data_IF_294724122622
#
_entry.id   IF_294724122622
#
_cell.length_a   1.000
_cell.length_b   1.000
_cell.length_c   1.000
_cell.angle_alpha   90.00
_cell.angle_beta   90.00
_cell.angle_gamma   90.00
#
_symmetry.space_group_name_H-M   'P 1'
#
loop_
_entity.id
_entity.type
_entity.pdbx_description
1 polymer ?
#
# COMPACT_ATOMS: atom_id res chain seq x y z
N UNK A 1 7.89 20.59 -10.30
CA UNK A 1 7.88 19.81 -8.95
C UNK A 1 6.88 18.95 -8.68
N UNK A 2 6.64 17.83 -8.96
CA UNK A 2 5.06 17.19 -8.51
C UNK A 2 4.91 16.60 -7.21
N UNK A 3 3.96 16.47 -6.29
CA UNK A 3 3.53 16.23 -5.35
C UNK A 3 2.99 14.71 -5.49
N UNK A 4 3.72 14.24 -4.18
CA UNK A 4 3.54 12.40 -4.08
C UNK A 4 2.38 12.39 -3.12
N UNK A 5 0.99 12.15 -3.01
CA UNK A 5 0.76 11.06 -2.20
C UNK A 5 0.68 10.09 -2.09
N UNK A 6 0.62 8.88 -1.06
CA UNK A 6 -0.17 7.42 -1.17
C UNK A 6 -0.87 7.59 0.18
N UNK A 7 -1.76 6.45 -0.50
CA UNK A 7 -3.27 6.71 0.48
C UNK A 7 -3.47 5.21 0.71
N UNK A 8 -3.31 5.22 1.82
CA UNK A 8 -3.20 3.69 2.81
C UNK A 8 -3.83 3.57 4.15
N UNK A 9 -4.49 2.50 4.09
CA UNK A 9 -5.11 2.19 5.41
C UNK A 9 -3.88 1.46 6.74
N UNK A 10 -3.72 1.93 7.64
CA UNK A 10 -3.20 1.49 8.97
C UNK A 10 -3.15 -0.25 8.93
N UNK A 11 -2.08 -0.96 8.54
CA UNK A 11 -1.68 -2.69 8.70
C UNK A 11 -2.22 -3.06 10.02
N UNK A 12 -3.52 -3.06 10.33
CA UNK A 12 -3.73 -3.78 11.76
C UNK A 12 -4.67 -5.03 10.68
N UNK A 13 -4.13 -6.28 12.21
CA UNK A 13 -5.00 -7.51 12.20
C UNK A 13 -6.19 -7.88 11.88
N UNK A 14 -6.70 -7.74 10.47
CA UNK A 14 -8.37 -8.22 10.41
C UNK A 14 -9.22 -7.14 10.08
N UNK A 15 -8.48 -5.79 10.04
CA UNK A 15 -9.18 -4.86 8.96
C UNK A 15 -8.28 -4.24 7.68
N UNK A 16 -7.11 -5.05 7.56
CA UNK A 16 -6.30 -5.09 6.23
C UNK A 16 -6.42 -6.43 5.36
N UNK A 17 -6.38 -6.55 4.18
CA UNK A 17 -6.23 -7.56 3.21
C UNK A 17 -6.89 -9.23 3.67
N UNK A 18 -8.20 -8.95 4.35
CA UNK A 18 -9.13 -10.08 4.73
C UNK A 18 -9.00 -11.13 3.29
N UNK A 19 -8.92 -10.94 2.27
CA UNK A 19 -8.96 -11.46 1.36
C UNK A 19 -7.69 -12.56 1.33
N UNK A 20 -6.61 -12.35 2.08
CA UNK A 20 -5.84 -13.03 2.25
C UNK A 20 -5.65 -14.35 3.61
N UNK A 21 -6.86 -14.00 3.86
CA UNK A 21 -7.47 -15.32 4.79
C UNK A 21 -8.60 -15.70 4.89
N UNK A 22 -8.48 -17.09 4.37
CA UNK A 22 -7.56 -18.04 3.92
C UNK A 22 -6.27 -17.82 3.18
N UNK A 23 -5.40 -17.92 3.13
CA UNK A 23 -4.86 -19.12 3.86
C UNK A 23 -3.94 -18.61 4.62
N UNK A 24 -3.81 -17.10 4.76
CA UNK A 24 -2.89 -16.81 5.73
C UNK A 24 -4.13 -16.14 7.39
N UNK A 25 -3.07 -16.29 8.53
CA UNK A 25 -3.41 -15.73 9.78
C UNK A 25 -4.22 -14.26 9.03
N UNK A 26 -4.72 -13.94 10.53
CA UNK A 26 -4.87 -12.22 10.31
C UNK A 26 -3.91 -11.26 10.51
N UNK A 27 -2.92 -12.04 11.03
CA UNK A 27 -1.58 -11.33 11.83
C UNK A 27 -0.40 -11.72 10.46
N UNK A 28 -0.57 -12.39 9.89
CA UNK A 28 0.18 -12.70 8.53
C UNK A 28 -0.52 -11.45 7.43
N UNK A 29 -1.53 -11.73 6.99
CA UNK A 29 -2.19 -10.52 6.51
C UNK A 29 -1.83 -9.38 6.28
N UNK A 30 -2.29 -9.02 7.99
CA UNK A 30 -1.00 -7.51 8.49
C UNK A 30 0.34 -7.27 8.19
N UNK A 31 1.07 -8.39 8.59
CA UNK A 31 2.25 -7.62 7.99
C UNK A 31 2.60 -7.94 6.89
N UNK A 32 2.25 -8.43 5.67
CA UNK A 32 2.13 -8.68 4.38
C UNK A 32 1.92 -6.92 4.19
N UNK A 33 0.48 -6.42 4.75
CA UNK A 33 0.31 -5.10 4.23
C UNK A 33 1.43 -4.08 4.43
N UNK A 34 1.82 -4.64 5.98
CA UNK A 34 3.08 -3.87 6.32
C UNK A 34 4.04 -3.33 5.63
N UNK A 35 4.24 -5.11 4.81
CA UNK A 35 5.47 -4.78 4.21
C UNK A 35 5.49 -4.27 2.94
N UNK A 36 4.27 -4.23 2.22
CA UNK A 36 3.76 -3.81 1.60
C UNK A 36 3.79 -1.75 1.14
N UNK A 37 3.33 -1.43 2.43
CA UNK A 37 2.85 -0.56 2.71
C UNK A 37 4.82 0.35 2.11
N UNK A 38 5.59 -0.33 3.42
CA UNK A 38 6.95 -0.06 3.28
C UNK A 38 7.73 0.21 2.30
N UNK A 39 7.64 -0.68 1.11
CA UNK A 39 8.06 -1.05 0.17
C UNK A 39 7.41 0.30 -0.61
N UNK A 40 6.37 0.36 -0.69
CA UNK A 40 5.95 1.28 -1.62
C UNK A 40 6.32 3.22 -0.98
N UNK A 41 6.29 3.16 0.17
CA UNK A 41 7.22 4.47 0.55
C UNK A 41 8.59 4.30 0.46
N UNK A 42 8.96 3.99 0.71
CA UNK A 42 10.41 3.69 0.16
C UNK A 42 10.73 3.53 -1.79
N UNK A 43 10.02 3.03 -2.06
CA UNK A 43 10.05 4.18 -3.41
C UNK A 43 9.63 5.41 -3.70
N UNK A 44 8.62 5.59 -3.45
CA UNK A 44 8.27 7.26 -3.02
C UNK A 44 9.05 8.34 -2.09
N UNK A 45 9.97 7.89 -1.50
CA UNK A 45 11.29 8.41 -0.92
C UNK A 45 12.29 9.03 -1.89
N UNK A 46 12.40 7.68 -2.67
CA UNK A 46 13.30 8.10 -3.44
C UNK A 46 13.21 8.34 -4.96
N UNK A 47 12.02 8.77 -5.11
CA UNK A 47 11.50 9.39 -6.40
C UNK A 47 11.33 10.94 -6.03
N UNK A 48 11.89 11.90 -7.24
CA UNK A 48 12.39 12.90 -7.16
C UNK A 48 10.30 13.62 -6.94
N UNK A 49 10.30 14.50 -5.43
CA UNK A 49 8.99 15.40 -5.98
C UNK A 49 9.23 16.53 -4.29
N UNK A 50 8.37 17.60 -5.15
CA UNK A 50 8.07 18.72 -4.09
C UNK A 50 8.24 18.27 -2.38
N UNK A 51 6.82 17.35 -2.48
CA UNK A 51 6.30 16.95 -1.00
C UNK A 51 5.75 15.61 -1.36
N UNK A 52 5.83 15.10 -0.12
CA UNK A 52 5.49 13.50 0.49
C UNK A 52 4.62 13.53 1.04
N UNK A 53 3.02 13.25 1.08
CA UNK A 53 2.47 12.71 2.09
C UNK A 53 1.23 11.35 1.92
N UNK A 54 1.29 11.15 3.24
CA UNK A 54 0.66 9.53 3.52
C UNK A 54 -0.83 10.37 4.22
N UNK A 55 -1.45 9.87 3.57
CA UNK A 55 -2.93 10.05 3.46
C UNK A 55 -3.58 8.75 4.30
N UNK A 56 -3.26 8.82 5.38
CA UNK A 56 -4.04 7.76 6.31
C UNK A 56 -4.92 7.27 7.04
N UNK A 57 -5.43 6.35 6.59
CA UNK A 57 -7.28 5.52 7.84
C UNK A 57 -6.07 5.11 9.02
N UNK A 58 -6.03 5.76 9.86
CA UNK A 58 -5.53 5.01 10.95
C UNK A 58 -4.21 6.11 11.51
N UNK A 59 -3.30 5.06 12.38
CA UNK A 59 -2.03 5.87 13.16
C UNK A 59 -0.94 5.32 12.40
N UNK A 60 0.39 6.14 12.44
CA UNK A 60 1.36 5.95 11.46
C UNK A 60 1.93 4.93 12.66
N UNK A 61 2.69 4.27 12.46
CA UNK A 61 3.67 3.05 12.72
C UNK A 61 4.94 3.06 12.55
N UNK A 62 6.06 1.94 13.16
CA UNK A 62 7.47 1.82 13.09
C UNK A 62 7.53 1.43 11.04
N UNK A 63 6.79 1.07 10.39
CA UNK A 63 6.80 0.88 8.71
C UNK A 63 6.97 2.05 8.12
N UNK A 64 6.71 3.80 8.74
CA UNK A 64 6.89 4.86 8.21
C UNK A 64 7.94 5.59 8.22
N UNK A 65 8.50 5.81 7.20
CA UNK A 65 9.93 6.50 7.49
C UNK A 65 10.20 7.61 7.27
N UNK A 66 10.89 8.61 7.80
CA UNK A 66 10.87 10.13 7.82
C UNK A 66 11.06 10.55 6.63
N UNK A 67 10.18 11.95 6.49
CA UNK A 67 10.36 12.68 5.39
C UNK A 67 8.81 12.66 4.56
N UNK A 68 8.10 12.04 4.91
CA UNK A 68 6.39 11.73 4.87
C UNK A 68 5.99 13.06 6.01
N UNK A 69 4.72 14.18 5.44
CA UNK A 69 3.87 14.68 5.62
C UNK A 69 2.92 13.59 6.04
N UNK A 70 2.06 13.25 7.41
CA UNK A 70 1.21 12.76 7.51
C UNK A 70 -0.32 13.15 7.44
N UNK A 71 -1.24 13.26 6.75
CA UNK A 71 -2.73 13.13 6.68
C UNK A 71 -3.99 13.07 7.23
N UNK A 72 -5.01 12.61 8.18
CA UNK A 72 -5.84 11.64 8.19
C UNK A 72 -6.95 11.68 6.53
N UNK A 73 -7.05 10.25 6.52
CA UNK A 73 -8.63 10.34 5.65
C UNK A 73 -9.60 10.81 6.03
N UNK A 74 -10.64 11.36 5.53
CA UNK A 74 -11.93 11.52 5.61
C UNK A 74 -12.62 10.41 5.92
N UNK A 75 -13.62 10.42 6.56
CA UNK A 75 -14.99 9.75 6.36
C UNK A 75 -15.40 9.51 5.08
N UNK A 76 -15.92 8.63 4.69
CA UNK A 76 -16.44 7.93 3.40
C UNK A 76 -16.21 6.60 2.41
N UNK A 77 -16.63 6.66 1.03
CA UNK A 77 -15.94 6.20 -0.12
C UNK A 77 -14.55 6.28 -0.49
N UNK A 78 -14.17 5.25 -0.98
CA UNK A 78 -12.15 5.89 -1.81
C UNK A 78 -12.65 7.04 -2.31
N UNK A 79 -13.73 7.20 -3.65
CA UNK A 79 -13.68 8.37 -4.13
C UNK A 79 -13.62 9.86 -3.63
N UNK A 80 -14.33 9.75 -2.58
CA UNK A 80 -14.89 10.84 -1.50
C UNK A 80 -12.91 11.13 -0.80
N UNK A 81 -12.72 9.83 -0.08
CA UNK A 81 -10.96 10.46 0.28
C UNK A 81 -10.09 10.58 -0.62
N UNK A 82 -9.94 10.37 -2.44
CA UNK A 82 -9.53 10.40 -3.08
C UNK A 82 -9.86 12.32 -3.60
N UNK A 83 -10.92 12.50 -3.48
CA UNK A 83 -11.70 14.06 -3.59
C UNK A 83 -10.60 15.14 -2.57
N UNK A 84 -10.62 14.08 -1.56
CA UNK A 84 -10.01 15.20 -0.11
C UNK A 84 -8.74 15.08 -0.13
N UNK A 85 -8.28 14.00 -0.71
CA UNK A 85 -6.56 14.29 -0.77
C UNK A 85 -5.88 15.46 -1.63
N UNK A 86 -6.90 15.39 -3.06
CA UNK A 86 -6.31 16.08 -4.02
C UNK A 86 -6.58 17.62 -3.86
N UNK A 87 -8.01 17.63 -2.68
CA UNK A 87 -8.55 19.44 -2.61
C UNK A 87 -6.75 20.04 -1.41
N UNK A 88 -6.30 18.99 -0.80
CA UNK A 88 -5.27 19.57 0.07
C UNK A 88 -3.56 19.78 -0.91
N UNK A 89 -3.90 19.73 -2.27
CA UNK A 89 -2.69 19.77 -2.74
C UNK A 89 -2.55 21.17 -3.91
N UNK A 90 -1.82 21.56 -4.20
CA UNK A 90 -1.47 22.65 -5.39
C UNK A 90 -0.45 22.65 -6.11
N UNK A 91 -0.55 22.92 -7.17
CA UNK A 91 0.11 22.05 -8.82
C UNK A 91 0.00 20.59 -8.80
N UNK A 92 0.96 20.58 -9.65
CA UNK A 92 0.57 18.90 -10.30
C UNK A 92 1.00 17.84 -8.88
N UNK A 93 0.28 16.96 -8.70
CA UNK A 93 0.24 15.94 -8.04
C UNK A 93 0.40 14.71 -8.14
N UNK A 94 0.47 13.42 -8.24
CA UNK A 94 0.64 12.45 -7.94
C UNK A 94 -0.09 11.15 -6.96
N UNK A 95 -1.01 11.18 -7.14
CA UNK A 95 -1.43 9.63 -6.20
C UNK A 95 -1.40 8.42 -6.32
N UNK A 96 -0.65 7.66 -4.87
CA UNK A 96 -0.40 5.90 -5.26
C UNK A 96 -1.19 5.40 -4.10
N UNK A 97 -1.53 3.99 -4.51
CA UNK A 97 -1.84 3.25 -3.71
C UNK A 97 -0.75 2.37 -2.83
N UNK A 98 -1.46 1.91 -1.75
CA UNK A 98 -0.36 1.20 -0.80
C UNK A 98 -0.43 -0.36 -1.34
N UNK A 99 -0.70 -0.94 -2.14
CA UNK A 99 -1.22 -2.43 -2.47
C UNK A 99 -0.05 -2.82 -3.72
N UNK A 100 0.62 -2.07 -3.75
CA UNK A 100 1.84 -2.35 -5.40
C UNK A 100 2.76 -2.33 -4.52
N UNK A 101 3.71 -3.41 -3.76
CA UNK A 101 4.74 -3.31 -3.38
C UNK A 101 6.26 -3.78 -4.35
N UNK A 102 5.54 -4.02 -5.69
CA UNK A 102 6.79 -4.23 -6.85
C UNK A 102 6.61 -2.57 -7.33
N UNK A 103 6.45 -1.26 -7.05
CA UNK A 103 6.35 0.24 -7.29
C UNK A 103 8.42 0.25 -7.29
N UNK A 104 8.43 1.02 -8.10
CA UNK A 104 10.48 1.34 -8.27
C UNK A 104 10.24 2.81 -8.30
N UNK A 105 10.73 3.71 -8.27
CA UNK A 105 10.93 5.02 -8.51
C UNK A 105 11.03 5.42 -10.39
N UNK A 106 11.58 4.55 -10.65
CA UNK A 106 11.32 4.55 -12.09
C UNK A 106 9.91 4.27 -12.60
N UNK A 107 8.82 3.84 -12.32
CA UNK A 107 7.53 3.74 -13.03
C UNK A 107 6.91 4.68 -12.14
N UNK A 108 7.13 5.86 -11.73
CA UNK A 108 6.68 7.06 -11.30
C UNK A 108 7.62 8.32 -11.88
N UNK A 109 9.01 8.06 -12.60
CA UNK A 109 9.96 8.84 -13.28
C UNK A 109 8.98 9.49 -14.27
N UNK A 110 8.30 9.02 -15.18
CA UNK A 110 7.48 9.30 -16.36
C UNK A 110 6.67 10.82 -16.01
N UNK A 111 5.90 10.39 -14.70
CA UNK A 111 5.35 11.88 -13.80
C UNK A 111 5.82 12.79 -12.83
N UNK A 112 6.76 12.86 -12.92
CA UNK A 112 7.75 13.65 -12.09
C UNK A 112 9.39 13.67 -12.50
N UNK A 113 9.39 13.91 -13.78
CA UNK A 113 10.46 14.56 -14.37
C UNK A 113 9.87 16.22 -14.47
N UNK A 114 10.79 17.03 -15.08
CA UNK A 114 10.86 18.43 -15.27
C UNK A 114 9.62 18.62 -15.90
N UNK A 115 9.37 18.14 -17.41
CA UNK A 115 8.48 18.46 -18.35
C UNK A 115 7.25 17.17 -18.37
N UNK A 116 7.38 16.57 -17.32
CA UNK A 116 6.46 15.51 -17.11
C UNK A 116 4.80 16.41 -17.48
N UNK A 117 4.07 17.14 -17.31
CA UNK A 117 3.69 18.04 -16.92
C UNK A 117 3.08 18.70 -18.38
N UNK A 118 4.28 19.27 -19.66
CA UNK A 118 3.81 19.99 -20.75
C UNK A 118 2.93 19.19 -21.89
N UNK A 119 2.78 19.63 -22.43
CA UNK A 119 0.85 18.96 -23.19
C UNK A 119 0.34 17.54 -22.21
N UNK A 120 0.60 17.51 -20.79
CA UNK A 120 -0.20 16.46 -20.51
C UNK A 120 -0.93 17.33 -19.04
N UNK A 121 -2.10 16.69 -18.87
CA UNK A 121 -2.96 17.22 -17.72
C UNK A 121 -3.25 15.98 -16.84
N UNK A 122 -3.40 14.81 -16.79
CA UNK A 122 -3.39 13.50 -15.82
C UNK A 122 -2.25 12.81 -16.30
N UNK A 123 -1.84 12.19 -15.04
CA UNK A 123 -0.98 10.84 -15.29
C UNK A 123 -2.24 9.33 -14.82
N UNK A 124 -2.57 8.03 -15.29
CA UNK A 124 -3.30 7.24 -14.80
C UNK A 124 -2.59 6.07 -15.24
N UNK A 125 -2.47 4.91 -13.33
CA UNK A 125 -1.83 3.85 -13.86
C UNK A 125 -2.86 2.31 -13.12
N UNK A 126 -3.14 2.19 -14.86
CA UNK A 126 -3.97 1.04 -14.33
C UNK A 126 -3.76 0.11 -13.65
N UNK A 127 -4.23 -0.76 -12.42
CA UNK A 127 -4.34 -1.66 -12.33
C UNK A 127 -4.74 -2.93 -12.99
N UNK A 128 -3.83 -4.49 -12.80
CA UNK A 128 -4.76 -5.43 -13.88
C UNK A 128 -6.26 -6.47 -13.39
N UNK A 129 -6.14 -5.69 -11.85
CA UNK A 129 -7.90 -6.18 -11.42
C UNK A 129 -9.08 -4.99 -12.19
N UNK A 130 -8.57 -4.18 -12.80
CA UNK A 130 -9.53 -3.23 -13.08
C UNK A 130 -9.54 -1.95 -12.53
N UNK A 131 -8.98 -1.78 -11.29
CA UNK A 131 -8.93 -0.14 -10.65
C UNK A 131 -7.53 -0.16 -10.91
N UNK A 132 -6.84 1.19 -10.12
CA UNK A 132 -6.09 2.13 -10.75
C UNK A 132 -5.36 1.85 -9.16
N UNK A 133 -3.64 1.88 -9.83
CA UNK A 133 -2.76 2.04 -8.64
C UNK A 133 -2.14 3.36 -7.99
N UNK A 134 -2.35 4.10 -9.47
CA UNK A 134 -2.24 5.65 -9.54
C UNK A 134 -2.75 6.29 -10.42
N UNK A 135 -3.16 7.58 -10.01
CA UNK A 135 -3.84 8.68 -10.45
C UNK A 135 -3.09 10.10 -10.34
N UNK A 136 -2.95 11.24 -11.47
CA UNK A 136 -2.15 12.50 -11.26
C UNK A 136 -2.52 13.52 -11.78
N UNK A 137 -2.70 14.67 -11.78
CA UNK A 137 -3.35 16.01 -12.19
C UNK A 137 -2.72 16.74 -12.26
N UNK A 138 -2.77 17.88 -13.43
CA UNK A 138 -1.48 19.23 -13.38
C UNK A 138 -2.09 20.05 -12.21
N UNK A 139 -3.14 20.00 -12.01
CA UNK A 139 -3.85 21.19 -11.48
C UNK A 139 -4.81 20.00 -10.51
N UNK A 140 -4.78 19.95 -9.42
CA UNK A 140 -5.67 19.16 -8.51
C UNK A 140 -7.30 19.65 -8.74
N UNK A 141 -7.99 18.77 -9.31
CA UNK A 141 -9.33 18.95 -9.24
C UNK A 141 -10.39 17.83 -8.52
N UNK A 142 -10.52 18.61 -7.26
CA UNK A 142 -11.21 17.19 -6.16
C UNK A 142 -13.15 16.72 -6.86
N UNK A 143 -13.46 17.67 -7.95
CA UNK A 143 -14.55 17.09 -8.52
C UNK A 143 -14.54 15.78 -9.76
N UNK A 144 -13.26 15.48 -9.85
CA UNK A 144 -13.06 14.18 -11.15
C UNK A 144 -12.94 13.06 -10.17
N UNK A 145 -13.31 12.44 -8.85
CA UNK A 145 -13.49 11.70 -8.39
C UNK A 145 -15.04 11.27 -7.90
N UNK A 146 -15.60 11.87 -7.41
CA UNK A 146 -16.66 11.67 -6.31
C UNK A 146 -17.66 10.75 -7.25
N UNK A 147 -18.76 9.77 -7.00
CA UNK A 147 -19.58 8.76 -8.13
C UNK A 147 -18.70 7.94 -8.84
N UNK A 148 -17.33 7.93 -8.74
CA UNK A 148 -16.91 6.46 -9.74
C UNK A 148 -16.77 5.13 -8.60
N UNK A 149 -17.69 4.31 -9.02
CA UNK A 149 -17.67 2.74 -8.63
C UNK A 149 -16.59 2.32 -8.02
N UNK A 150 -15.97 2.08 -6.58
CA UNK A 150 -14.81 1.53 -6.16
C UNK A 150 -14.71 0.39 -6.34
N UNK A 151 -13.71 -0.65 -5.99
CA UNK A 151 -13.72 -1.91 -5.77
C UNK A 151 -14.51 -2.96 -7.13
N UNK A 152 -14.83 -2.54 -8.22
CA UNK A 152 -15.10 -3.24 -9.38
C UNK A 152 -14.19 -3.28 -10.27
N UNK A 153 -13.91 -4.13 -11.03
CA UNK A 153 -13.55 -4.68 -12.44
C UNK A 153 -13.36 -3.59 -13.25
N UNK A 154 -14.45 -2.39 -13.65
CA UNK A 154 -14.41 -1.54 -14.58
C UNK A 154 -13.95 -0.07 -13.40
N UNK A 155 -13.71 -0.04 -12.15
CA UNK A 155 -13.00 1.50 -11.54
C UNK A 155 -12.57 2.02 -12.42
N UNK A 156 -11.39 1.53 -12.76
CA UNK A 156 -10.69 2.11 -13.47
C UNK A 156 -10.57 2.40 -15.23
N UNK A 157 -10.96 2.04 -15.58
CA UNK A 157 -11.75 2.54 -16.92
C UNK A 157 -13.02 3.66 -16.78
N UNK A 158 -13.43 3.54 -15.56
CA UNK A 158 -14.65 4.57 -15.95
C UNK A 158 -13.67 5.71 -14.79
N UNK A 159 -12.95 5.65 -13.96
CA UNK A 159 -11.97 7.06 -13.69
C UNK A 159 -11.59 7.45 -14.38
N UNK A 160 -11.11 6.55 -15.46
CA UNK A 160 -9.55 6.99 -16.74
C UNK A 160 -10.73 8.12 -17.96
N UNK A 161 -11.81 7.22 -18.40
CA UNK A 161 -12.95 7.95 -19.16
C UNK A 161 -13.35 9.37 -18.11
N UNK A 162 -13.40 9.27 -16.89
CA UNK A 162 -14.15 10.52 -16.41
C UNK A 162 -13.01 11.97 -16.48
N UNK A 163 -11.84 11.38 -16.63
CA UNK A 163 -10.68 12.48 -16.98
C UNK A 163 -10.14 12.89 -18.11
N UNK A 164 -10.67 12.03 -18.89
CA UNK A 164 -10.53 12.01 -20.63
C UNK A 164 -12.20 12.80 -20.73
N UNK A 165 -13.09 12.70 -20.81
CA UNK A 165 -14.65 13.03 -20.40
C UNK A 165 -14.47 15.30 -19.97
N UNK A 166 -13.60 14.55 -19.51
CA UNK A 166 -13.34 16.55 -18.82
C UNK A 166 -12.33 17.36 -19.51
N UNK A 167 -12.10 16.77 -20.73
CA UNK A 167 -11.04 16.73 -21.46
C UNK A 167 -9.81 17.24 -21.03
N UNK A 168 -9.31 16.54 -20.52
CA UNK A 168 -8.13 16.51 -19.83
C UNK A 168 -7.10 15.75 -21.14
N UNK A 169 -5.73 15.97 -21.14
CA UNK A 169 -5.23 14.98 -21.91
C UNK A 169 -4.41 13.84 -21.30
N UNK A 170 -4.80 12.93 -20.78
CA UNK A 170 -4.34 11.47 -20.14
C UNK A 170 -3.44 10.83 -20.81
N UNK A 171 -2.10 10.58 -20.04
CA UNK A 171 -1.06 9.40 -20.48
C UNK A 171 -1.41 8.32 -19.19
N UNK A 172 -0.78 7.18 -19.97
CA UNK A 172 -0.93 6.17 -18.65
C UNK A 172 0.76 5.84 -18.31
N UNK A 173 0.56 5.69 -17.32
CA UNK A 173 1.84 4.56 -16.68
C UNK A 173 1.66 3.22 -16.96
N UNK A 174 2.44 2.41 -16.67
CA UNK A 174 2.80 1.20 -16.65
C UNK A 174 1.67 -0.07 -15.62
N UNK A 175 0.99 -0.84 -16.37
CA UNK A 175 0.07 -1.57 -15.73
C UNK A 175 0.81 -2.36 -14.46
N UNK A 176 0.17 -1.99 -13.56
CA UNK A 176 0.93 -3.17 -12.33
C UNK A 176 0.00 -4.29 -11.62
N UNK A 177 -0.07 -4.76 -10.98
CA UNK A 177 -0.79 -5.91 -10.15
C UNK A 177 -0.92 -5.31 -8.58
N UNK A 178 -2.00 -5.31 -8.18
CA UNK A 178 -2.43 -5.42 -6.41
C UNK A 178 -2.57 -6.56 -6.28
N UNK A 179 -2.04 -6.55 -4.89
CA UNK A 179 -1.73 -7.77 -3.94
C UNK A 179 -3.00 -7.83 -3.14
N UNK A 180 -4.02 -8.95 -3.69
CA UNK A 180 -5.86 -8.46 -2.98
C UNK A 180 -5.61 -9.95 -2.34
N UNK A 181 -5.29 -11.51 -3.21
CA UNK A 181 -5.50 -12.77 -3.09
C UNK A 181 -3.89 -13.42 -2.70
N UNK A 182 -4.16 -14.76 -2.02
CA UNK A 182 -2.63 -14.91 -2.30
C UNK A 182 -2.15 -15.58 -3.64
N UNK A 183 -2.84 -15.52 -4.80
CA UNK A 183 -1.87 -16.04 -5.95
C UNK A 183 -1.35 -14.58 -6.20
N UNK A 184 -2.02 -13.27 -5.71
CA UNK A 184 -1.43 -11.99 -6.15
C UNK A 184 -0.01 -11.86 -5.52
N UNK A 185 -0.07 -12.49 -4.26
CA UNK A 185 1.05 -12.38 -3.31
C UNK A 185 2.08 -13.05 -4.19
N UNK A 186 1.81 -14.69 -4.50
CA UNK A 186 2.70 -15.38 -4.73
C UNK A 186 3.55 -14.56 -6.13
N UNK A 187 2.40 -14.12 -7.26
CA UNK A 187 3.07 -13.53 -8.67
C UNK A 187 3.95 -12.11 -8.47
N UNK A 188 3.16 -10.95 -7.20
CA UNK A 188 3.63 -9.79 -7.19
C UNK A 188 5.43 -10.64 -6.69
N UNK A 189 5.38 -11.24 -5.48
CA UNK A 189 6.63 -11.63 -5.00
C UNK A 189 7.86 -12.21 -6.22
N UNK A 190 7.34 -12.57 -6.89
CA UNK A 190 8.37 -13.42 -8.08
C UNK A 190 8.72 -11.90 -8.64
N UNK A 191 8.10 -10.90 -8.97
CA UNK A 191 8.44 -9.63 -9.90
C UNK A 191 9.31 -8.76 -8.79
N UNK A 192 9.23 -8.81 -7.74
CA UNK A 192 9.97 -8.20 -6.89
C UNK A 192 10.50 -9.29 -5.58
N UNK A 193 11.37 -9.69 -5.91
CA UNK A 193 12.09 -10.68 -4.70
C UNK A 193 12.66 -10.64 -4.22
N UNK A 194 13.31 -9.58 -4.06
CA UNK A 194 14.22 -8.63 -3.35
C UNK A 194 13.48 -7.53 -2.32
N UNK A 195 11.52 -7.70 -2.44
CA UNK A 195 11.10 -6.42 -2.23
C UNK A 195 10.52 -6.94 -0.09
N UNK A 196 10.37 -5.87 0.91
CA UNK A 196 10.18 -6.47 1.99
C UNK A 196 9.13 -7.60 2.03
N UNK A 197 8.01 -7.06 1.39
CA UNK A 197 7.04 -7.68 1.11
C UNK A 197 7.47 -9.48 0.27
N UNK A 198 8.18 -9.40 -0.64
CA UNK A 198 8.42 -10.73 -0.61
C UNK A 198 9.53 -12.18 0.48
N UNK A 199 9.68 -11.18 1.07
CA UNK A 199 10.46 -11.60 2.50
C UNK A 199 9.52 -12.11 3.22
N UNK A 200 8.47 -11.03 3.78
CA UNK A 200 7.40 -11.38 4.07
C UNK A 200 6.37 -12.73 4.16
N UNK A 201 6.54 -12.79 3.24
CA UNK A 201 5.61 -13.93 2.54
C UNK A 201 6.12 -14.93 2.15
N UNK A 202 7.58 -15.27 1.87
CA UNK A 202 8.75 -16.50 2.38
C UNK A 202 8.44 -16.67 4.10
N UNK A 203 8.26 -15.95 4.70
CA UNK A 203 8.10 -15.99 6.02
C UNK A 203 6.84 -16.80 6.64
N UNK A 204 5.57 -16.42 5.79
CA UNK A 204 4.28 -16.58 6.14
C UNK A 204 4.30 -18.00 5.69
N UNK A 205 5.17 -18.05 4.87
CA UNK A 205 4.73 -20.10 3.80
C UNK A 205 5.73 -20.99 5.29
N UNK A 206 6.59 -20.43 5.54
CA UNK A 206 7.06 -21.40 6.79
C UNK A 206 6.29 -22.27 7.52
N UNK A 207 6.18 -23.13 7.96
CA UNK A 207 5.25 -24.06 9.03
C UNK A 207 5.99 -23.58 9.81
N UNK A 208 4.78 -23.22 11.10
CA UNK A 208 5.27 -22.75 12.28
C UNK A 208 6.30 -23.70 13.07
N UNK A 209 7.32 -23.07 13.46
CA UNK A 209 8.82 -23.61 13.74
C UNK A 209 8.00 -24.74 14.77
N UNK A 210 9.28 -25.30 15.67
CA UNK A 210 9.02 -26.73 16.67
C UNK A 210 8.90 -25.68 17.60
N UNK A 211 7.45 -25.65 18.49
CA UNK A 211 7.20 -25.10 19.77
C UNK A 211 8.41 -25.66 20.49
N UNK A 212 9.64 -24.77 20.74
CA UNK A 212 10.40 -25.03 22.23
C UNK A 212 9.84 -24.97 23.04
N UNK A 213 9.46 -26.37 23.39
CA UNK A 213 9.46 -26.81 25.04
C UNK A 213 10.25 -26.53 25.86
N UNK A 214 10.57 -25.52 26.65
CA UNK A 214 11.37 -25.23 27.05
C UNK A 214 11.42 -26.42 28.39
N UNK A 215 12.50 -26.79 28.94
CA UNK A 215 12.37 -27.83 30.07
C UNK A 215 12.26 -27.36 31.10
N UNK A 216 10.83 -28.30 31.48
CA UNK A 216 10.19 -27.74 33.07
C UNK A 216 11.56 -27.71 34.28
N UNK A 217 11.19 -26.95 35.08
CA UNK A 217 12.42 -26.96 35.70
C UNK A 217 12.32 -28.42 36.59
N UNK A 218 13.18 -28.98 36.62
CA UNK A 218 13.19 -30.43 37.80
C UNK A 218 12.77 -30.11 38.62
N UNK A 219 11.72 -30.79 39.45
CA UNK A 219 11.08 -30.69 40.36
C UNK A 219 12.29 -31.33 41.81
N UNK A 220 12.41 -30.60 42.84
CA UNK A 220 13.21 -31.01 43.78
C UNK A 220 12.68 -32.19 44.32
N UNK A 221 13.38 -33.22 44.11
CA UNK A 221 12.56 -34.24 45.29
C UNK A 221 13.42 -33.74 46.40
N UNK A 222 12.76 -33.56 46.79
CA UNK A 222 12.65 -33.48 48.48
C UNK A 222 13.19 -34.95 49.45
N UNK A 223 14.11 -35.39 49.32
CA UNK A 223 14.79 -36.82 49.83
C UNK A 223 15.29 -36.47 51.42
N UNK A 224 14.04 -36.76 52.57
CA UNK A 224 14.29 -37.32 53.63
C UNK A 224 15.13 -37.08 55.45
N UNK A 225 14.44 -37.07 55.66
CA UNK A 225 14.89 -37.73 57.01
C UNK A 225 13.51 -37.61 58.16
N UNK A 226 13.37 -39.47 58.25
CA UNK A 226 12.62 -39.57 59.69
C UNK A 226 13.85 -40.13 60.87
N UNK A 227 13.94 -39.57 61.52
CA UNK A 227 14.37 -40.29 62.92
C UNK A 227 13.92 -39.84 64.13
N UNK A 228 13.83 -40.81 65.17
CA UNK A 228 13.09 -41.41 66.24
C UNK A 228 13.27 -40.02 67.32
N UNK A 229 12.40 -39.96 67.95
CA UNK A 229 11.86 -40.16 69.43
C UNK A 229 10.46 -39.65 69.76
#
# INVERSE_FOLDING_TARGET
MTTLLVIAKEPVPGRVKTRLTPPYSPRQAAALAEASLADTLDAVLRAPARRRVLVLDGAPGPWLPPGFDVVPQTSGGLDERLAAAFAGCTGPTLLVGMDTPQLTPALLEPALRPDAWLGCDAWFGPAQDGGFWAVGLAEPDPTLFPGVPMSTDRTGEIQRRRLTDAGLRVRDLPVLRDVDTAADAAEVAGIAPGSRFAAALRAADLPPGPLRILPMPAGHADAGRAEAL
#
